data_IF_700930459534
#
_entry.id   IF_700930459534
#
_cell.length_a   1.000
_cell.length_b   1.000
_cell.length_c   1.000
_cell.angle_alpha   90.00
_cell.angle_beta   90.00
_cell.angle_gamma   90.00
#
_symmetry.space_group_name_H-M   'P 1'
#
loop_
_entity.id
_entity.type
_entity.pdbx_description
1 polymer ?
#
# COMPACT_ATOMS: atom_id res chain seq x y z
N UNK A 1 13.20 6.49 22.53
CA UNK A 1 13.15 7.17 21.01
C UNK A 1 13.72 6.62 20.77
N UNK A 2 14.03 5.60 19.44
CA UNK A 2 12.37 6.29 18.29
C UNK A 2 11.87 5.24 17.62
N UNK A 3 10.71 4.90 17.65
CA UNK A 3 9.67 4.25 16.84
C UNK A 3 10.03 5.01 15.26
N UNK A 4 10.95 3.93 14.69
CA UNK A 4 11.04 4.09 13.02
C UNK A 4 9.99 3.02 12.83
N UNK A 5 8.92 3.24 12.66
CA UNK A 5 7.91 1.85 12.13
C UNK A 5 6.35 2.75 11.67
N UNK A 6 5.91 1.89 10.95
CA UNK A 6 4.72 1.90 10.31
C UNK A 6 3.77 1.83 11.31
N UNK A 7 2.71 3.29 10.90
CA UNK A 7 1.49 3.77 12.24
C UNK A 7 0.66 2.28 11.90
N UNK A 8 0.32 1.94 11.36
CA UNK A 8 -0.49 1.02 11.34
C UNK A 8 -0.01 -1.03 11.87
N UNK A 9 1.30 -1.03 11.72
CA UNK A 9 1.87 -2.43 11.87
C UNK A 9 2.86 -2.24 12.83
N UNK A 10 3.33 -0.92 13.55
CA UNK A 10 4.40 -1.33 14.32
C UNK A 10 5.71 -1.88 14.12
N UNK A 11 6.24 -2.01 12.82
CA UNK A 11 7.00 -2.61 12.20
C UNK A 11 7.85 -1.78 11.43
N UNK A 12 8.96 -1.99 11.52
CA UNK A 12 10.40 -1.05 10.99
C UNK A 12 10.19 -1.22 9.06
N UNK A 13 10.52 -0.02 8.76
CA UNK A 13 10.16 -0.09 7.04
C UNK A 13 11.49 -0.39 6.60
N UNK A 14 11.96 -1.47 6.47
CA UNK A 14 13.42 -2.18 5.96
C UNK A 14 13.48 -1.28 4.64
N UNK A 15 12.84 -1.29 3.94
CA UNK A 15 12.49 -0.89 2.23
C UNK A 15 11.63 0.32 2.31
N UNK A 16 12.21 1.41 2.42
CA UNK A 16 11.41 2.74 2.56
C UNK A 16 10.67 3.21 0.92
N UNK A 17 9.97 2.57 0.68
CA UNK A 17 9.02 2.75 -0.65
C UNK A 17 7.79 3.23 0.02
N UNK A 18 7.52 5.22 0.26
CA UNK A 18 6.04 5.08 0.04
C UNK A 18 4.96 4.50 -0.80
N UNK A 19 3.10 4.41 -0.61
CA UNK A 19 2.63 4.36 -0.97
C UNK A 19 2.03 4.78 -2.28
N UNK A 20 2.54 6.00 -1.91
CA UNK A 20 2.55 6.45 -3.54
C UNK A 20 3.30 5.78 -4.64
N UNK A 21 4.91 5.51 -4.83
CA UNK A 21 5.59 5.07 -5.28
C UNK A 21 5.05 3.55 -5.49
N UNK A 22 4.57 2.36 -4.60
CA UNK A 22 4.27 1.20 -3.95
C UNK A 22 2.40 1.31 -4.83
N UNK A 23 1.92 2.41 -5.22
CA UNK A 23 0.95 2.56 -5.93
C UNK A 23 0.44 3.07 -7.07
N UNK A 24 2.11 3.70 -7.63
CA UNK A 24 2.17 3.64 -8.98
C UNK A 24 2.53 1.93 -9.80
N UNK A 25 3.47 1.19 -8.88
CA UNK A 25 3.37 0.11 -9.32
C UNK A 25 1.99 -1.02 -9.48
N UNK A 26 1.23 -0.48 -8.47
CA UNK A 26 -0.07 -1.30 -8.28
C UNK A 26 -1.26 -0.74 -9.50
N UNK A 27 -1.14 0.07 -9.82
CA UNK A 27 -1.90 1.04 -10.62
C UNK A 27 -1.24 0.73 -12.28
N UNK A 28 0.25 0.60 -12.42
CA UNK A 28 0.48 0.39 -13.45
C UNK A 28 0.08 -1.26 -13.89
N UNK A 29 0.00 -2.07 -13.51
CA UNK A 29 -0.09 -3.48 -13.02
C UNK A 29 -1.64 -3.51 -13.67
N UNK A 30 -2.20 -2.72 -12.78
CA UNK A 30 -4.00 -2.87 -12.50
C UNK A 30 -4.20 -1.96 -14.41
N UNK A 31 -3.50 -1.36 -14.21
CA UNK A 31 -4.10 -0.27 -15.62
C UNK A 31 -3.63 -1.03 -17.04
N UNK A 32 -2.72 -2.18 -17.06
CA UNK A 32 -2.66 -2.87 -18.30
C UNK A 32 -3.88 -4.19 -17.89
N UNK A 33 -4.55 -4.48 -17.43
CA UNK A 33 -5.60 -5.14 -17.07
C UNK A 33 -6.76 -5.08 -17.06
N UNK A 34 -7.35 -3.75 -16.16
CA UNK A 34 -8.33 -3.22 -16.31
C UNK A 34 -8.32 -2.08 -15.71
N UNK A 35 -8.19 -0.68 -16.24
CA UNK A 35 -8.33 0.44 -15.83
C UNK A 35 -9.52 1.21 -15.36
N UNK A 36 -9.95 0.53 -14.77
CA UNK A 36 -11.40 0.88 -14.06
C UNK A 36 -11.11 0.92 -12.73
N UNK A 37 -10.49 -0.11 -12.52
CA UNK A 37 -10.14 -0.73 -11.09
C UNK A 37 -9.33 0.29 -10.35
N UNK A 38 -7.80 1.00 -11.74
CA UNK A 38 -7.35 2.59 -11.10
C UNK A 38 -7.88 3.44 -10.94
N UNK A 39 -8.77 3.99 -11.07
CA UNK A 39 -10.38 4.99 -10.86
C UNK A 39 -10.43 4.93 -9.46
N UNK A 40 -10.91 3.49 -9.53
CA UNK A 40 -11.49 2.79 -7.73
C UNK A 40 -10.66 3.12 -6.75
N UNK A 41 -9.43 2.85 -6.78
CA UNK A 41 -8.43 2.76 -6.08
C UNK A 41 -7.81 4.59 -5.76
N UNK A 42 -7.97 5.34 -6.98
CA UNK A 42 -7.75 6.55 -6.31
C UNK A 42 -8.99 7.58 -5.50
N UNK A 43 -9.71 6.80 -6.16
CA UNK A 43 -11.33 7.57 -5.36
C UNK A 43 -11.34 6.79 -3.73
N UNK A 44 -10.54 5.40 -4.02
CA UNK A 44 -10.65 5.03 -2.22
C UNK A 44 -9.08 4.84 -1.59
N UNK A 45 -8.37 5.50 -2.03
CA UNK A 45 -6.71 5.74 -1.14
C UNK A 45 -6.94 6.89 -0.34
N UNK A 46 -8.58 7.35 0.63
CA UNK A 46 -8.92 8.08 1.09
C UNK A 46 -8.05 8.14 2.44
N UNK A 47 -7.81 6.95 3.10
CA UNK A 47 -7.64 6.12 4.39
C UNK A 47 -6.00 6.87 4.56
N UNK A 48 -5.02 6.17 3.81
CA UNK A 48 -3.59 6.84 3.49
C UNK A 48 -3.14 8.08 3.87
N UNK A 49 -4.11 9.26 3.76
CA UNK A 49 -4.32 10.66 3.51
C UNK A 49 -3.97 11.21 4.43
N UNK A 50 -4.61 10.72 5.60
CA UNK A 50 -4.87 11.14 7.21
C UNK A 50 -4.02 11.25 7.80
N UNK A 51 -3.27 10.07 7.72
CA UNK A 51 -1.80 10.10 8.51
C UNK A 51 -0.95 10.86 8.38
N UNK A 52 -0.39 12.01 9.33
CA UNK A 52 0.68 12.88 9.26
C UNK A 52 1.20 12.49 10.30
N UNK A 53 2.11 11.90 10.06
CA UNK A 53 3.27 11.70 11.24
C UNK A 53 3.95 10.40 10.92
N UNK A 54 5.41 10.91 10.50
CA UNK A 54 6.46 10.07 10.53
C UNK A 54 7.72 11.07 9.64
N UNK A 55 8.96 10.56 9.87
CA UNK A 55 10.22 11.17 10.25
C UNK A 55 11.26 10.98 8.22
N UNK A 56 10.32 9.17 8.30
CA UNK A 56 11.17 8.86 7.36
C UNK A 56 10.92 9.37 5.83
N UNK A 57 11.70 9.24 4.92
CA UNK A 57 11.19 9.44 3.51
C UNK A 57 11.51 8.67 2.34
N UNK A 58 11.06 8.19 1.73
CA UNK A 58 10.85 7.24 0.64
C UNK A 58 12.05 7.36 -0.40
N UNK A 59 12.88 6.32 -0.41
CA UNK A 59 14.08 6.08 -1.05
C UNK A 59 13.73 6.59 -2.56
N UNK A 60 12.93 6.31 -3.03
CA UNK A 60 12.61 6.20 -4.61
C UNK A 60 11.65 8.01 -4.84
N UNK A 61 10.85 8.78 -3.82
CA UNK A 61 10.16 9.89 -4.40
C UNK A 61 10.52 11.11 -2.86
N UNK A 62 11.33 10.72 -2.03
CA UNK A 62 11.74 11.16 -0.52
C UNK A 62 10.71 12.20 -0.06
N UNK A 63 9.38 11.61 -0.03
CA UNK A 63 8.19 12.06 0.08
C UNK A 63 7.94 11.69 1.46
N UNK A 64 7.26 12.18 2.74
CA UNK A 64 6.95 10.76 4.50
C UNK A 64 6.70 9.91 4.44
N UNK A 65 7.02 9.09 4.43
CA UNK A 65 6.52 8.04 4.71
C UNK A 65 5.65 7.20 6.29
N UNK A 66 4.16 7.70 5.98
CA UNK A 66 3.63 7.84 6.64
C UNK A 66 2.85 5.89 7.10
N UNK A 67 3.14 5.39 6.44
CA UNK A 67 2.48 3.57 6.43
C UNK A 67 2.92 2.85 5.42
N UNK A 68 3.54 1.66 5.94
CA UNK A 68 4.65 0.84 5.16
C UNK A 68 3.60 0.07 3.76
N UNK A 69 4.38 -0.03 2.90
CA UNK A 69 4.09 -1.23 1.54
C UNK A 69 2.72 -2.32 1.92
N UNK A 70 3.60 -2.93 2.92
CA UNK A 70 2.79 -4.07 3.48
C UNK A 70 1.05 -3.74 4.04
N UNK A 71 0.93 -2.60 4.47
CA UNK A 71 -0.32 -1.88 5.30
C UNK A 71 -0.75 -1.38 3.71
N UNK A 72 -0.23 -0.72 2.72
CA UNK A 72 -1.27 -0.39 1.50
C UNK A 72 -1.68 -1.40 0.65
N UNK A 73 -0.54 -2.73 0.42
CA UNK A 73 -0.89 -3.05 -0.43
C UNK A 73 -2.33 -4.21 0.41
N UNK A 74 -2.44 -4.18 1.70
CA UNK A 74 -3.29 -5.00 2.10
C UNK A 74 -4.68 -4.18 1.94
N UNK A 75 -4.82 -3.04 2.05
CA UNK A 75 -6.06 -2.07 1.86
C UNK A 75 -6.51 -2.35 0.09
N UNK A 76 -5.49 -2.60 -1.06
CA UNK A 76 -5.67 -2.41 -2.09
C UNK A 76 -6.05 -3.83 -2.79
N UNK A 77 -5.54 -5.28 -1.58
CA UNK A 77 -6.42 -5.93 -1.55
C UNK A 77 -7.96 -6.35 -1.37
N UNK A 78 -8.16 -5.78 -0.17
CA UNK A 78 -9.34 -5.92 0.73
C UNK A 78 -10.48 -5.17 -0.83
N UNK A 79 -9.96 -4.09 -1.20
CA UNK A 79 -10.87 -3.56 -2.40
C UNK A 79 -10.71 -4.28 -3.79
N UNK A 80 -9.58 -5.09 -3.96
CA UNK A 80 -10.20 -6.01 -5.05
C UNK A 80 -10.82 -7.26 -4.85
N UNK A 81 -10.98 -7.56 -3.32
CA UNK A 81 -11.11 -8.11 -2.73
C UNK A 81 -13.05 -8.13 -2.76
N UNK A 82 -13.26 -7.26 -2.50
CA UNK A 82 -14.97 -7.04 -2.59
C UNK A 82 -15.38 -6.47 -4.32
N UNK A 83 -14.14 -6.21 -5.14
CA UNK A 83 -14.81 -5.24 -6.14
C UNK A 83 -14.59 -6.30 -7.21
N UNK A 84 -13.47 -7.31 -7.75
CA UNK A 84 -12.97 -7.93 -8.52
C UNK A 84 -12.06 -8.92 -7.72
N UNK A 85 -12.21 -10.44 -7.39
CA UNK A 85 -11.35 -11.21 -6.95
C UNK A 85 -10.95 -11.82 -7.63
N UNK A 86 -11.51 -12.12 -9.07
CA UNK A 86 -10.36 -12.67 -9.89
C UNK A 86 -8.84 -12.07 -9.87
N UNK A 87 -8.52 -11.26 -9.54
CA UNK A 87 -6.87 -10.42 -9.22
C UNK A 87 -6.55 -10.50 -8.50
N UNK A 88 -6.82 -11.46 -7.52
CA UNK A 88 -6.28 -11.45 -6.13
C UNK A 88 -5.19 -12.55 -6.06
N UNK A 89 -5.44 -13.65 -6.66
CA UNK A 89 -4.70 -14.94 -6.87
C UNK A 89 -3.10 -14.18 -7.41
N UNK A 90 -3.48 -13.36 -8.70
CA UNK A 90 -1.96 -12.48 -9.75
C UNK A 90 -1.99 -11.65 -8.50
N UNK A 91 -2.34 -10.59 -7.71
CA UNK A 91 -1.91 -9.46 -7.01
C UNK A 91 -1.09 -10.32 -6.06
N UNK A 92 -1.30 -11.37 -4.99
CA UNK A 92 -0.15 -11.87 -4.03
C UNK A 92 0.81 -12.52 -4.76
N UNK A 93 0.30 -13.28 -5.96
CA UNK A 93 1.95 -13.94 -6.71
C UNK A 93 2.68 -12.54 -6.72
N UNK A 94 2.99 -11.49 -7.64
CA UNK A 94 3.30 -10.35 -7.92
C UNK A 94 4.18 -9.27 -6.47
N UNK A 95 3.06 -9.44 -5.93
CA UNK A 95 3.07 -8.47 -4.72
C UNK A 95 3.51 -9.12 -3.30
N UNK A 96 3.73 -10.35 -3.30
CA UNK A 96 4.21 -10.93 -2.41
C UNK A 96 4.20 -10.38 -0.80
N UNK A 97 2.83 -10.37 -0.35
CA UNK A 97 2.48 -9.79 0.98
C UNK A 97 2.92 -10.92 2.22
N UNK A 98 3.85 -10.49 2.61
CA UNK A 98 3.92 -11.18 4.01
C UNK A 98 3.05 -10.09 5.16
N UNK A 99 1.51 -10.71 4.71
CA UNK A 99 0.56 -10.47 5.37
C UNK A 99 0.82 -9.73 6.65
N UNK A 100 0.55 -8.74 6.63
CA UNK A 100 0.87 -8.24 8.21
C UNK A 100 -0.45 -8.60 9.42
N UNK A 101 -0.31 -9.56 10.09
CA UNK A 101 -1.81 -9.60 11.14
C UNK A 101 -2.17 -8.14 11.47
N UNK A 102 -3.24 -7.37 11.25
CA UNK A 102 -3.56 -6.09 11.76
C UNK A 102 -4.06 -6.48 13.21
N UNK A 103 -3.49 -5.85 14.41
CA UNK A 103 -3.90 -5.96 15.98
C UNK A 103 -4.87 -5.26 15.73
N UNK A 104 -6.05 -6.09 15.86
CA UNK A 104 -7.52 -5.58 16.15
C UNK A 104 -7.58 -5.22 17.74
#
# INVERSE_FOLDING_TARGET
>A
MDKEGCMLCDKSIRLPLCFSCMGEEIKSWLGAKDPRLVELLEGNNFFLRTYNRNTEKCLSCAKELNVCVDCYTYEVREILETYNPEYIEEFNEIFSLAIPKRRR
#
